data_IF_010893664348
#
_entry.id   IF_010893664348
#
_cell.length_a   1.000
_cell.length_b   1.000
_cell.length_c   1.000
_cell.angle_alpha   90.00
_cell.angle_beta   90.00
_cell.angle_gamma   90.00
#
_symmetry.space_group_name_H-M   'P 1'
#
loop_
_entity.id
_entity.type
_entity.pdbx_description
1 polymer ?
#
# COMPACT_ATOMS: atom_id res chain seq x y z
N UNK A 1 5.40 12.82 -23.26
CA UNK A 1 5.87 12.94 -22.23
C UNK A 1 7.16 11.52 -21.72
N UNK A 2 6.78 10.21 -21.80
CA UNK A 2 7.82 9.37 -21.70
C UNK A 2 8.52 9.25 -22.77
N UNK A 3 8.00 9.40 -24.33
CA UNK A 3 9.31 9.74 -24.85
C UNK A 3 10.15 11.07 -24.86
N UNK A 4 10.13 12.08 -24.35
CA UNK A 4 10.53 13.43 -24.29
C UNK A 4 11.73 12.92 -23.04
N UNK A 5 11.55 11.97 -22.62
CA UNK A 5 12.34 11.92 -21.07
C UNK A 5 13.56 10.71 -21.42
N UNK A 6 13.36 10.10 -22.43
CA UNK A 6 14.15 9.22 -23.25
C UNK A 6 14.26 7.72 -22.39
N UNK A 7 13.11 7.44 -21.71
CA UNK A 7 12.31 6.10 -20.90
C UNK A 7 12.21 5.35 -21.86
N UNK A 8 12.62 4.38 -22.39
CA UNK A 8 12.35 3.32 -22.86
C UNK A 8 11.52 2.70 -21.95
N UNK A 9 10.15 2.18 -22.05
CA UNK A 9 9.86 1.40 -21.41
C UNK A 9 10.16 -0.34 -21.89
N UNK A 10 10.58 -0.71 -20.70
CA UNK A 10 10.89 -2.74 -21.21
C UNK A 10 9.53 -2.87 -21.70
N UNK A 11 10.14 -3.47 -22.93
CA UNK A 11 8.57 -4.48 -23.36
C UNK A 11 8.22 -5.59 -22.46
N UNK A 12 6.68 -5.43 -22.74
CA UNK A 12 6.21 -7.01 -22.19
C UNK A 12 6.92 -8.07 -21.17
N UNK A 13 7.27 -8.29 -19.68
CA UNK A 13 7.26 -9.46 -19.69
C UNK A 13 6.10 -9.99 -19.55
N UNK A 14 6.40 -11.24 -19.90
CA UNK A 14 5.68 -12.32 -20.08
C UNK A 14 4.49 -12.62 -18.82
N UNK A 15 3.54 -13.15 -18.92
CA UNK A 15 3.09 -13.57 -17.75
C UNK A 15 3.36 -14.34 -17.83
N UNK A 16 4.20 -15.07 -16.81
CA UNK A 16 4.96 -15.86 -15.91
C UNK A 16 3.48 -16.34 -15.11
N UNK A 17 2.69 -16.74 -15.12
CA UNK A 17 1.99 -17.98 -14.42
C UNK A 17 2.62 -18.96 -13.89
N UNK A 18 3.51 -18.44 -12.92
CA UNK A 18 4.14 -19.82 -12.31
C UNK A 18 3.29 -20.00 -10.65
N UNK A 19 2.36 -20.78 -10.84
CA UNK A 19 1.47 -21.88 -9.69
C UNK A 19 2.58 -22.12 -8.91
N UNK A 20 3.80 -21.57 -8.24
CA UNK A 20 4.84 -22.21 -7.31
C UNK A 20 3.86 -22.56 -6.31
N UNK A 21 3.90 -23.94 -5.96
CA UNK A 21 2.81 -24.89 -5.03
C UNK A 21 3.24 -24.58 -3.65
N UNK A 22 2.36 -23.53 -3.33
CA UNK A 22 2.31 -22.87 -2.12
C UNK A 22 2.49 -23.39 -0.72
N UNK A 23 3.37 -23.63 -0.41
CA UNK A 23 3.46 -24.81 1.31
C UNK A 23 2.43 -24.47 2.22
N UNK A 24 2.10 -24.94 2.71
CA UNK A 24 0.73 -25.26 3.90
C UNK A 24 1.03 -24.06 5.29
N UNK A 25 2.14 -23.87 5.62
CA UNK A 25 2.81 -22.49 6.41
C UNK A 25 2.46 -20.93 5.61
N UNK A 26 2.84 -21.37 4.35
CA UNK A 26 2.57 -20.05 3.81
C UNK A 26 1.15 -19.56 3.35
N UNK A 27 0.26 -20.66 3.27
CA UNK A 27 -1.25 -20.19 3.09
C UNK A 27 -2.14 -19.97 4.02
N UNK A 28 -1.50 -20.16 5.15
CA UNK A 28 -1.89 -20.01 6.57
C UNK A 28 -1.83 -18.87 6.89
N UNK A 29 -0.62 -18.25 6.73
CA UNK A 29 0.03 -16.91 6.82
C UNK A 29 -1.36 -15.83 5.77
N UNK A 30 -0.81 -16.28 4.73
CA UNK A 30 -1.96 -15.07 3.63
C UNK A 30 -3.18 -15.07 4.10
N UNK A 31 -4.10 -16.20 4.39
CA UNK A 31 -5.40 -16.26 5.29
C UNK A 31 -5.42 -15.34 5.90
N UNK A 32 -4.33 -15.52 7.15
CA UNK A 32 -4.42 -14.38 8.00
C UNK A 32 -4.51 -12.77 7.35
N UNK A 33 -3.47 -12.68 6.02
CA UNK A 33 -3.68 -11.21 5.78
C UNK A 33 -5.15 -11.21 5.00
N UNK A 34 -5.31 -12.24 4.46
CA UNK A 34 -6.66 -11.85 3.92
C UNK A 34 -7.33 -11.57 4.85
N UNK A 35 -8.10 -12.36 6.21
CA UNK A 35 -8.84 -11.84 7.06
C UNK A 35 -8.51 -10.63 7.26
N UNK A 36 -7.35 -9.80 8.17
CA UNK A 36 -7.22 -9.09 8.19
C UNK A 36 -7.99 -7.56 7.50
N UNK A 37 -7.26 -7.75 6.12
CA UNK A 37 -7.89 -7.35 5.15
C UNK A 37 -9.09 -7.13 4.78
N UNK A 38 -9.53 -8.10 4.84
CA UNK A 38 -11.31 -7.94 4.75
C UNK A 38 -12.11 -7.42 6.39
N UNK A 39 -11.97 -7.25 7.49
CA UNK A 39 -12.50 -6.98 8.26
C UNK A 39 -12.10 -5.61 8.09
N UNK A 40 -10.47 -4.94 7.79
CA UNK A 40 -10.40 -3.21 7.91
C UNK A 40 -11.26 -2.99 6.48
N UNK A 41 -11.40 -3.34 5.38
CA UNK A 41 -12.25 -3.59 4.22
C UNK A 41 -13.49 -3.11 4.42
N UNK A 42 -14.57 -3.79 5.39
CA UNK A 42 -15.77 -4.08 6.07
C UNK A 42 -16.80 -5.16 5.69
N UNK A 43 -15.57 -6.19 5.74
CA UNK A 43 -16.14 -7.54 5.01
C UNK A 43 -16.33 -7.83 3.66
N UNK A 44 -15.12 -7.05 2.54
CA UNK A 44 -15.43 -7.40 1.18
C UNK A 44 -14.42 -7.80 0.72
N UNK A 45 -14.32 -8.73 0.41
CA UNK A 45 -14.09 -9.97 -0.70
C UNK A 45 -12.61 -9.53 -1.04
N UNK A 46 -11.93 -9.92 -0.69
CA UNK A 46 -10.28 -9.80 -1.32
C UNK A 46 -9.80 -10.48 -2.33
N UNK A 47 -9.74 -10.00 -3.56
CA UNK A 47 -9.58 -11.43 -4.68
C UNK A 47 -8.20 -11.86 -5.16
N UNK A 48 -7.13 -11.26 -4.88
CA UNK A 48 -5.82 -11.16 -4.91
C UNK A 48 -4.99 -11.28 -4.03
N UNK A 49 -5.10 -12.26 -3.15
CA UNK A 49 -4.13 -12.72 -1.91
C UNK A 49 -2.49 -12.33 -2.13
N UNK A 50 -1.97 -12.78 -3.01
CA UNK A 50 -0.87 -12.61 -3.11
C UNK A 50 -0.44 -10.24 -3.56
N UNK A 51 -1.15 -9.52 -3.52
CA UNK A 51 -1.01 -8.18 -3.39
C UNK A 51 -1.24 -7.73 -1.91
N UNK A 52 -2.08 -8.69 -1.47
CA UNK A 52 -1.80 -8.32 0.52
C UNK A 52 -0.46 -8.53 0.90
N UNK A 53 0.32 -9.68 0.11
CA UNK A 53 1.58 -10.51 0.61
C UNK A 53 2.46 -9.08 0.13
N UNK A 54 2.63 -8.65 -1.08
CA UNK A 54 3.62 -7.66 -1.69
C UNK A 54 3.47 -6.52 -1.00
N UNK A 55 2.00 -6.00 -0.49
CA UNK A 55 1.72 -4.41 0.26
C UNK A 55 2.57 -4.84 1.72
N UNK A 56 2.69 -5.60 2.37
CA UNK A 56 3.12 -5.93 3.87
C UNK A 56 4.57 -6.57 3.62
N UNK A 57 5.29 -6.14 2.61
CA UNK A 57 6.56 -6.84 2.46
C UNK A 57 7.80 -5.46 2.25
N UNK A 58 8.49 -5.26 3.16
CA UNK A 58 9.21 -4.30 3.36
C UNK A 58 10.14 -4.82 2.28
N UNK A 59 11.44 -3.59 1.75
CA UNK A 59 12.17 -3.80 0.68
C UNK A 59 13.52 -4.54 1.52
N UNK A 60 13.84 -4.46 2.59
CA UNK A 60 14.53 -5.26 3.86
C UNK A 60 14.40 -6.62 4.62
N UNK A 61 12.55 -6.84 3.67
CA UNK A 61 12.40 -8.38 4.03
C UNK A 61 13.51 -9.53 3.51
N UNK A 62 13.49 -10.66 3.87
CA UNK A 62 14.64 -11.50 3.37
C UNK A 62 14.14 -12.58 2.48
N UNK A 63 12.87 -12.18 1.90
CA UNK A 63 12.28 -13.31 1.35
C UNK A 63 12.19 -12.51 -0.03
N UNK A 64 12.77 -13.00 -1.24
CA UNK A 64 13.37 -12.65 -2.83
C UNK A 64 11.95 -12.89 -3.47
N UNK A 65 11.30 -13.75 -3.36
CA UNK A 65 10.44 -14.05 -3.73
C UNK A 65 8.97 -13.54 -3.87
N UNK A 66 8.79 -12.54 -3.14
CA UNK A 66 7.63 -11.65 -3.17
C UNK A 66 8.17 -10.12 -3.30
N UNK A 67 7.40 -9.44 -4.40
CA UNK A 67 8.04 -8.17 -4.46
C UNK A 67 8.06 -6.89 -3.20
N UNK A 68 8.58 -6.13 -3.71
CA UNK A 68 8.72 -5.44 -2.02
C UNK A 68 6.99 -3.59 -2.47
N UNK A 69 6.56 -3.61 -1.46
CA UNK A 69 5.51 -2.57 -1.10
C UNK A 69 5.75 -1.14 -2.56
N UNK A 70 6.91 -0.94 -2.77
CA UNK A 70 6.94 0.55 -3.35
C UNK A 70 6.33 0.93 -4.70
N UNK A 71 5.79 -0.45 -5.26
CA UNK A 71 5.37 -0.58 -6.78
C UNK A 71 3.32 -0.05 -6.42
N UNK A 72 3.29 -0.80 -5.72
CA UNK A 72 1.78 -0.56 -4.92
C UNK A 72 1.73 0.60 -4.10
N UNK A 73 2.74 1.23 -2.90
CA UNK A 73 2.66 2.75 -2.48
C UNK A 73 2.74 3.62 -3.63
N UNK A 74 3.74 3.57 -4.76
CA UNK A 74 3.42 4.51 -5.90
C UNK A 74 2.18 5.02 -5.91
N UNK A 75 1.21 3.10 -6.66
CA UNK A 75 -0.20 3.71 -7.44
C UNK A 75 -0.73 4.09 -6.15
N UNK A 76 -1.05 3.63 -5.03
CA UNK A 76 -1.99 3.97 -3.94
C UNK A 76 -2.02 5.50 -3.24
N UNK A 77 -0.76 6.18 -3.35
CA UNK A 77 -0.42 7.66 -3.23
C UNK A 77 -1.30 8.64 -3.97
N UNK A 78 -1.27 7.84 -5.54
CA UNK A 78 -2.32 8.92 -6.01
C UNK A 78 -3.46 8.12 -5.89
N UNK A 79 -3.67 7.29 -5.90
CA UNK A 79 -5.52 7.05 -5.19
C UNK A 79 -5.85 7.78 -3.94
N UNK A 80 -5.22 7.76 -2.95
CA UNK A 80 -5.19 8.09 -1.93
C UNK A 80 -5.25 9.50 -1.97
N UNK A 81 -4.62 10.35 -2.94
CA UNK A 81 -4.76 11.98 -3.05
C UNK A 81 -5.77 12.20 -4.09
N UNK A 82 -6.27 11.30 -5.03
CA UNK A 82 -7.36 11.79 -5.59
C UNK A 82 -8.94 11.25 -4.70
N UNK A 83 -8.30 10.38 -3.75
CA UNK A 83 -9.75 10.19 -3.22
C UNK A 83 -10.18 11.11 -1.96
N UNK A 84 -8.87 11.63 -1.25
CA UNK A 84 -8.57 13.08 -0.72
C UNK A 84 -9.31 13.76 -1.16
N UNK A 85 -8.84 14.55 -2.30
CA UNK A 85 -9.06 15.52 -3.23
C UNK A 85 -10.97 15.38 -3.60
N UNK A 86 -11.52 14.39 -4.28
CA UNK A 86 -12.89 14.53 -4.06
C UNK A 86 -13.54 14.49 -2.90
N UNK A 87 -13.13 13.99 -1.76
CA UNK A 87 -13.98 14.17 -0.39
C UNK A 87 -14.01 15.85 -0.30
N UNK A 88 -12.72 16.49 -0.26
CA UNK A 88 -12.23 18.09 0.46
C UNK A 88 -13.18 18.40 -1.08
N UNK A 89 -13.40 18.10 -1.95
CA UNK A 89 -13.70 19.59 -3.17
C UNK A 89 -15.34 19.58 -2.88
N UNK A 90 -15.63 18.22 -2.02
CA UNK A 90 -17.34 18.27 -2.07
C UNK A 90 -17.95 18.65 -0.08
N UNK A 91 -17.06 18.46 0.14
CA UNK A 91 -17.28 18.82 1.66
C UNK A 91 -16.72 20.33 1.72
N UNK A 92 -15.95 20.77 1.05
CA UNK A 92 -15.33 22.41 1.13
C UNK A 92 -15.98 23.29 0.36
N UNK A 93 -16.73 23.05 -0.32
CA UNK A 93 -16.81 23.96 -1.70
C UNK A 93 -16.55 25.31 -1.56
N UNK A 94 -15.93 26.16 -0.56
CA UNK A 94 -16.05 27.69 -0.41
C UNK A 94 -14.64 27.58 -0.21
N UNK A 95 -13.96 26.97 0.13
CA UNK A 95 -12.34 26.78 0.25
C UNK A 95 -11.76 27.32 -0.80
N UNK A 96 -10.51 28.73 -0.93
CA UNK A 96 -9.50 28.71 -2.19
C UNK A 96 -8.82 27.41 -2.77
N UNK A 97 -7.93 27.80 -3.49
CA UNK A 97 -7.13 26.87 -3.96
C UNK A 97 -5.81 26.27 -2.90
N UNK A 98 -4.90 27.49 -2.16
CA UNK A 98 -4.60 27.40 -1.63
C UNK A 98 -4.97 25.99 0.08
N UNK A 99 -6.36 26.84 0.51
CA UNK A 99 -6.74 25.80 1.34
C UNK A 99 -6.54 24.69 1.29
N UNK A 100 -7.71 24.61 -0.01
CA UNK A 100 -7.59 23.34 -0.38
C UNK A 100 -6.30 22.51 -0.23
N UNK A 101 -4.98 22.38 -0.95
CA UNK A 101 -3.97 22.05 -1.27
C UNK A 101 -3.16 21.97 0.93
N UNK A 102 -3.39 22.88 1.50
CA UNK A 102 -3.56 22.42 2.95
C UNK A 102 -3.86 21.29 3.38
N UNK A 103 -5.29 21.27 3.20
CA UNK A 103 -6.04 20.15 3.77
C UNK A 103 -5.81 18.88 3.08
N UNK A 104 -5.43 18.95 1.98
CA UNK A 104 -5.17 17.75 0.90
C UNK A 104 -3.40 17.36 1.83
N UNK A 105 -2.87 17.99 1.70
CA UNK A 105 -1.30 17.73 2.55
C UNK A 105 -0.99 17.09 4.56
N UNK A 106 -2.47 17.68 4.56
CA UNK A 106 -2.71 17.47 6.07
C UNK A 106 -2.94 15.76 6.18
N UNK A 107 -4.35 15.36 5.56
CA UNK A 107 -4.98 14.63 5.22
C UNK A 107 -4.10 13.18 4.51
N UNK A 108 -3.29 13.13 3.40
CA UNK A 108 -1.99 12.46 2.74
C UNK A 108 -0.91 12.83 3.04
N UNK A 109 -0.73 13.20 4.64
CA UNK A 109 0.43 12.32 5.19
C UNK A 109 1.30 11.33 5.58
N UNK A 110 2.53 11.32 5.47
CA UNK A 110 2.83 9.94 6.01
C UNK A 110 2.53 9.99 7.76
N UNK A 111 2.78 11.63 8.54
CA UNK A 111 2.45 11.03 9.62
C UNK A 111 0.93 10.73 10.24
N UNK A 112 -0.14 11.51 8.90
CA UNK A 112 -1.64 11.41 9.35
C UNK A 112 -2.15 9.63 8.88
N UNK A 113 -1.22 9.13 8.15
CA UNK A 113 -1.52 7.87 7.68
C UNK A 113 -0.68 6.87 8.31
N UNK A 114 0.04 7.11 8.85
CA UNK A 114 1.07 6.17 9.62
C UNK A 114 0.29 6.13 10.72
N UNK A 115 -0.24 7.30 11.38
CA UNK A 115 -1.31 7.08 12.45
C UNK A 115 -2.26 6.29 12.51
N UNK A 116 -2.92 6.37 11.39
CA UNK A 116 -4.25 5.74 11.08
C UNK A 116 -3.79 3.92 11.03
N UNK A 117 -2.52 3.86 10.66
CA UNK A 117 -1.92 2.74 10.57
C UNK A 117 -1.81 1.84 11.51
N UNK A 118 -1.32 2.48 12.69
CA UNK A 118 -1.08 1.95 13.89
C UNK A 118 -2.37 1.97 14.54
N UNK A 119 -3.48 2.64 14.82
CA UNK A 119 -4.83 2.85 15.07
C UNK A 119 -5.35 1.65 14.93
N UNK A 120 -5.33 0.95 14.01
CA UNK A 120 -5.53 -0.31 12.88
C UNK A 120 -5.00 -1.33 13.40
N UNK A 121 -3.85 -1.40 13.65
CA UNK A 121 -2.71 -2.65 14.17
C UNK A 121 -2.08 -3.81 12.52
N UNK A 122 -1.98 -2.53 11.78
CA UNK A 122 -1.22 -2.59 10.45
C UNK A 122 -0.26 -2.77 10.60
N UNK A 123 0.89 -2.45 11.80
CA UNK A 123 2.32 -2.50 11.72
C UNK A 123 2.46 -3.27 12.13
N UNK A 124 1.71 -4.71 12.68
CA UNK A 124 1.85 -5.91 13.52
C UNK A 124 2.29 -6.92 11.91
N UNK A 125 1.93 -6.54 10.92
CA UNK A 125 1.57 -7.60 9.66
C UNK A 125 2.63 -7.18 8.88
N UNK A 126 3.63 -5.92 9.23
CA UNK A 126 4.50 -5.64 8.10
C UNK A 126 5.72 -6.76 8.28
N UNK A 127 5.88 -7.14 6.79
CA UNK A 127 7.17 -8.21 7.36
C UNK A 127 8.47 -7.48 6.83
N UNK A 128 9.42 -7.35 7.64
CA UNK A 128 10.67 -6.19 7.87
C UNK A 128 11.93 -7.13 8.19
N UNK A 129 13.04 -6.60 8.01
CA UNK A 129 14.03 -7.22 8.87
C UNK A 129 14.86 -6.07 9.83
N UNK A 130 14.31 -4.75 9.67
CA UNK A 130 14.70 -3.92 10.40
C UNK A 130 14.54 -3.68 11.69
N UNK A 131 15.76 -4.22 12.36
CA UNK A 131 15.66 -3.99 14.13
C UNK A 131 15.04 -2.86 14.89
N UNK A 132 15.48 -1.64 13.57
CA UNK A 132 15.05 -0.09 14.66
C UNK A 132 13.83 0.38 13.92
N UNK A 133 13.18 -0.19 13.57
CA UNK A 133 11.72 -0.01 13.20
C UNK A 133 10.51 -0.46 14.18
N UNK A 134 10.29 -1.35 15.05
CA UNK A 134 9.94 -1.43 16.28
C UNK A 134 9.64 -0.61 17.17
N UNK A 135 11.43 0.22 17.24
CA UNK A 135 11.48 1.32 18.09
C UNK A 135 11.20 2.98 17.69
N UNK A 136 11.09 3.12 16.20
CA UNK A 136 10.34 4.41 16.07
C UNK A 136 8.77 4.14 15.64
N UNK A 137 8.05 3.03 15.79
CA UNK A 137 6.76 2.79 15.60
C UNK A 137 6.00 3.21 17.28
N UNK A 138 6.45 4.07 18.36
CA UNK A 138 5.98 4.40 19.51
C UNK A 138 5.25 6.07 19.67
#
# INVERSE_FOLDING_TARGET
VADELGLTLPGQVEDSSSASSVGPARRREQQKLVSMAENFLGKKTFSHPELLEEALTHSTAINQDVPSYQRLEWIGDAVLCLAAREWIYTHYPKLDVPELVVMEATLVSNETLAHLSIMNNLERFIRHRDVTLPGRIR
#
